data_IF_554143539665
#
_entry.id   IF_554143539665
#
_cell.length_a   1.000
_cell.length_b   1.000
_cell.length_c   1.000
_cell.angle_alpha   90.00
_cell.angle_beta   90.00
_cell.angle_gamma   90.00
#
_symmetry.space_group_name_H-M   'P 1'
#
loop_
_entity.id
_entity.type
_entity.pdbx_description
1 polymer ?
#
# COMPACT_ATOMS: atom_id res chain seq x y z
N UNK A 1 -29.32 -13.94 12.29
CA UNK A 1 -29.53 -13.61 10.96
C UNK A 1 -31.09 -13.80 10.11
N UNK A 2 -31.61 -12.71 9.71
CA UNK A 2 -33.18 -12.97 9.42
C UNK A 2 -33.24 -12.77 7.53
N UNK A 3 -33.99 -13.52 6.92
CA UNK A 3 -33.98 -13.87 5.42
C UNK A 3 -34.36 -12.49 5.26
N UNK A 4 -33.60 -12.31 4.19
CA UNK A 4 -33.32 -10.81 3.32
C UNK A 4 -32.46 -9.53 4.07
N UNK A 5 -31.33 -10.71 5.38
CA UNK A 5 -30.72 -9.73 6.09
C UNK A 5 -29.47 -9.59 4.87
N UNK A 6 -28.55 -8.32 4.89
CA UNK A 6 -27.45 -8.33 4.34
C UNK A 6 -26.13 -8.72 4.86
N UNK A 7 -25.54 -9.89 4.57
CA UNK A 7 -24.52 -10.46 5.27
C UNK A 7 -23.61 -9.97 5.49
N UNK A 8 -22.76 -9.55 3.79
CA UNK A 8 -21.38 -8.53 4.00
C UNK A 8 -21.64 -7.78 2.80
N UNK A 9 -21.20 -6.83 3.03
CA UNK A 9 -20.88 -5.53 1.96
C UNK A 9 -19.11 -5.64 1.68
N UNK A 10 -19.23 -6.03 0.18
CA UNK A 10 -17.76 -5.67 -0.49
C UNK A 10 -17.53 -4.37 -0.51
N UNK A 11 -15.67 -3.99 -0.98
CA UNK A 11 -15.85 -3.00 -0.65
C UNK A 11 -15.78 -2.08 -1.58
N UNK A 12 -16.16 -2.53 -2.73
CA UNK A 12 -17.29 -1.65 -3.63
C UNK A 12 -18.91 -1.37 -3.39
N UNK A 13 -19.77 -1.91 -2.64
CA UNK A 13 -20.47 -1.76 -2.56
C UNK A 13 -21.07 -0.71 -1.11
N UNK A 14 -21.98 -0.45 -0.91
CA UNK A 14 -22.19 1.07 0.23
C UNK A 14 -23.99 0.57 0.27
N UNK A 15 -24.25 0.49 1.24
CA UNK A 15 -25.75 -0.19 1.82
C UNK A 15 -26.35 -0.69 0.83
N UNK A 16 -25.91 -1.81 0.35
CA UNK A 16 -26.04 -3.08 -0.60
C UNK A 16 -26.33 -2.61 -2.17
N UNK A 17 -25.95 -1.55 -2.37
CA UNK A 17 -25.67 -1.14 -3.95
C UNK A 17 -24.34 -1.27 -4.25
N UNK A 18 -24.07 -1.72 -5.52
CA UNK A 18 -22.85 -0.84 -6.05
C UNK A 18 -22.42 0.51 -5.97
N UNK A 19 -21.46 0.65 -5.93
CA UNK A 19 -20.46 1.94 -5.74
C UNK A 19 -19.05 1.42 -5.86
N UNK A 20 -19.25 1.47 -7.56
CA UNK A 20 -17.70 1.69 -7.87
C UNK A 20 -17.34 2.45 -8.68
N UNK A 21 -16.40 3.21 -7.85
CA UNK A 21 -15.84 4.60 -8.86
C UNK A 21 -16.59 5.70 -8.01
N UNK A 22 -16.77 7.21 -9.37
CA UNK A 22 -16.98 7.91 -9.07
C UNK A 22 -17.66 8.74 -10.47
N UNK A 23 -18.55 9.65 -10.24
CA UNK A 23 -18.83 10.41 -11.42
C UNK A 23 -18.73 11.79 -11.30
N UNK A 24 -18.06 11.94 -12.54
CA UNK A 24 -17.04 13.07 -12.48
C UNK A 24 -17.21 13.84 -13.96
N UNK A 25 -17.25 14.96 -14.22
CA UNK A 25 -17.92 16.17 -15.59
C UNK A 25 -16.62 15.44 -16.47
N UNK A 26 -17.31 14.82 -17.38
CA UNK A 26 -16.47 14.58 -18.99
C UNK A 26 -16.64 15.64 -20.25
N UNK A 27 -15.68 15.59 -20.26
CA UNK A 27 -15.85 16.20 -22.05
C UNK A 27 -14.95 15.23 -22.54
N UNK A 28 -15.95 15.09 -23.82
CA UNK A 28 -15.62 14.50 -24.87
C UNK A 28 -14.95 15.14 -26.63
N UNK A 29 -13.37 15.47 -26.53
CA UNK A 29 -12.85 16.41 -26.92
C UNK A 29 -11.17 16.00 -27.34
N UNK A 30 -10.42 16.51 -28.47
CA UNK A 30 -8.89 16.63 -28.03
C UNK A 30 -8.34 17.40 -27.64
N UNK A 31 -7.46 17.62 -26.83
CA UNK A 31 -6.30 18.67 -26.35
C UNK A 31 -5.15 18.27 -26.38
N UNK A 32 -4.81 19.06 -27.47
CA UNK A 32 -3.34 19.47 -27.75
C UNK A 32 -2.48 18.21 -28.08
N UNK A 33 -2.92 16.82 -28.41
CA UNK A 33 -3.07 15.60 -28.42
C UNK A 33 -2.44 15.02 -27.12
N UNK A 34 -2.40 15.23 -26.04
CA UNK A 34 -2.41 15.06 -24.61
C UNK A 34 -3.17 13.76 -24.52
N UNK A 35 -4.03 13.82 -25.61
CA UNK A 35 -5.43 12.63 -25.20
C UNK A 35 -5.33 11.61 -26.54
N UNK A 36 -4.73 11.63 -27.15
CA UNK A 36 -4.63 10.83 -28.31
C UNK A 36 -4.83 9.09 -27.74
N UNK A 37 -5.36 8.35 -28.76
CA UNK A 37 -5.58 7.30 -28.84
C UNK A 37 -6.23 6.70 -27.24
N UNK A 38 -6.11 6.18 -26.48
CA UNK A 38 -6.72 5.95 -25.47
C UNK A 38 -6.30 6.89 -23.99
N UNK A 39 -5.42 7.23 -24.45
CA UNK A 39 -5.21 8.66 -22.98
C UNK A 39 -5.70 9.41 -22.52
N UNK A 40 -5.90 9.10 -21.20
CA UNK A 40 -7.34 10.31 -20.56
C UNK A 40 -6.18 11.41 -20.15
N UNK A 41 -6.82 12.86 -20.29
CA UNK A 41 -6.65 13.91 -19.47
C UNK A 41 -7.08 14.39 -18.25
N UNK A 42 -6.55 14.18 -16.66
CA UNK A 42 -7.19 14.37 -15.81
C UNK A 42 -6.73 16.09 -15.05
N UNK A 43 -7.64 16.31 -14.42
CA UNK A 43 -7.85 17.97 -13.74
C UNK A 43 -7.26 17.33 -12.24
N UNK A 44 -6.34 18.16 -11.83
CA UNK A 44 -5.18 18.33 -10.39
C UNK A 44 -6.52 18.53 -9.22
N UNK A 45 -8.27 18.77 -9.46
CA UNK A 45 -8.91 18.87 -8.71
C UNK A 45 -9.20 17.52 -8.37
N UNK A 46 -9.77 16.34 -9.34
CA UNK A 46 -9.45 14.99 -8.88
C UNK A 46 -8.71 14.50 -8.17
N UNK A 47 -7.14 14.97 -7.88
CA UNK A 47 -6.28 14.67 -7.22
C UNK A 47 -6.26 14.87 -6.17
N UNK A 48 -6.36 16.64 -5.93
CA UNK A 48 -6.17 17.00 -4.81
C UNK A 48 -7.69 16.79 -3.81
N UNK A 49 -8.88 16.65 -3.91
CA UNK A 49 -9.89 15.83 -3.86
C UNK A 49 -10.02 14.33 -3.18
N UNK A 50 -9.01 13.44 -2.94
CA UNK A 50 -8.80 12.26 -2.87
C UNK A 50 -9.62 11.53 -3.24
N UNK A 51 -10.46 11.75 -4.70
CA UNK A 51 -12.25 11.04 -5.04
C UNK A 51 -11.50 9.23 -5.71
N UNK A 52 -10.22 9.41 -6.16
CA UNK A 52 -9.91 8.34 -7.04
C UNK A 52 -8.88 7.24 -5.92
N UNK A 53 -8.12 7.88 -4.66
CA UNK A 53 -7.67 7.47 -3.70
C UNK A 53 -7.88 6.37 -3.71
N UNK A 54 -6.73 5.04 -3.33
CA UNK A 54 -7.12 3.85 -3.07
C UNK A 54 -6.43 3.82 -1.60
N UNK A 55 -7.23 2.71 -0.62
CA UNK A 55 -6.45 2.54 0.26
C UNK A 55 -6.12 1.06 0.13
N UNK A 56 -4.84 0.72 0.01
CA UNK A 56 -4.17 -0.89 0.61
C UNK A 56 -3.70 -1.19 1.76
N UNK A 57 -4.18 -2.15 2.19
CA UNK A 57 -3.97 -2.82 3.54
C UNK A 57 -2.92 -3.94 3.10
N UNK A 58 -1.83 -3.43 3.54
CA UNK A 58 -0.66 -4.85 3.24
C UNK A 58 -0.06 -5.33 4.64
N UNK A 59 -0.11 -6.89 4.39
CA UNK A 59 0.20 -7.52 5.83
C UNK A 59 1.88 -7.92 5.71
N UNK A 60 2.59 -7.33 6.50
CA UNK A 60 3.75 -7.82 7.17
C UNK A 60 4.02 -8.97 8.04
N UNK A 61 4.84 -10.08 7.48
CA UNK A 61 5.06 -10.99 8.38
C UNK A 61 6.56 -11.12 8.91
N UNK A 62 6.73 -11.53 10.09
CA UNK A 62 7.88 -11.60 10.95
C UNK A 62 8.08 -13.09 11.46
N UNK A 63 9.08 -13.63 11.57
CA UNK A 63 8.91 -15.05 11.85
C UNK A 63 10.32 -15.19 12.79
N UNK A 64 10.51 -15.61 14.05
CA UNK A 64 11.17 -15.91 14.64
C UNK A 64 11.00 -17.31 14.99
N UNK A 65 12.42 -18.01 14.72
CA UNK A 65 12.76 -19.27 14.64
C UNK A 65 13.92 -20.10 15.38
N UNK A 66 13.57 -21.07 16.08
CA UNK A 66 14.81 -21.82 16.45
C UNK A 66 15.91 -22.22 15.10
N UNK A 67 17.09 -22.04 15.25
CA UNK A 67 17.68 -22.43 14.35
C UNK A 67 18.91 -23.47 15.44
N UNK A 68 19.78 -24.56 14.62
CA UNK A 68 20.84 -25.07 14.74
C UNK A 68 21.66 -23.97 15.20
N UNK A 69 21.89 -22.72 15.13
CA UNK A 69 22.65 -21.86 15.72
C UNK A 69 22.19 -21.24 17.36
N UNK A 70 21.22 -21.37 17.55
CA UNK A 70 20.43 -20.85 18.61
C UNK A 70 18.95 -20.22 18.25
N UNK A 71 18.72 -19.45 18.79
CA UNK A 71 17.45 -18.85 18.92
C UNK A 71 17.20 -17.41 17.69
N UNK A 72 16.29 -17.17 16.78
CA UNK A 72 16.51 -15.82 16.42
C UNK A 72 15.67 -14.91 17.57
N UNK A 73 15.17 -13.66 18.12
CA UNK A 73 15.57 -13.10 19.15
C UNK A 73 14.64 -11.39 18.66
N UNK A 74 13.50 -11.14 18.56
CA UNK A 74 12.66 -10.17 18.85
C UNK A 74 12.64 -9.07 19.67
N UNK A 75 13.42 -8.16 19.33
CA UNK A 75 14.10 -7.07 20.45
C UNK A 75 14.23 -5.62 19.11
N UNK A 76 13.73 -4.32 20.32
CA UNK A 76 13.76 -3.24 19.99
C UNK A 76 15.45 -3.02 19.90
N UNK A 77 16.46 -3.79 20.50
CA UNK A 77 17.72 -3.35 20.77
C UNK A 77 18.53 -4.12 19.37
N UNK A 78 18.98 -3.33 18.54
CA UNK A 78 19.10 -3.67 16.85
C UNK A 78 20.74 -3.22 17.12
N UNK A 79 21.82 -3.30 16.70
CA UNK A 79 23.13 -2.73 17.04
C UNK A 79 23.77 -2.31 15.07
N UNK A 80 23.91 -1.24 15.30
CA UNK A 80 24.03 -0.19 14.03
C UNK A 80 22.64 0.11 13.45
N UNK A 81 21.99 0.54 14.66
CA UNK A 81 21.11 1.29 13.82
C UNK A 81 20.53 2.60 14.56
N UNK A 82 19.78 3.37 13.64
CA UNK A 82 19.97 4.74 14.21
C UNK A 82 19.00 5.10 15.41
N UNK A 83 19.51 5.58 16.54
CA UNK A 83 17.87 5.45 17.49
C UNK A 83 16.80 6.28 16.85
N UNK A 84 16.38 7.70 16.03
CA UNK A 84 15.47 7.33 15.60
C UNK A 84 14.41 6.69 14.92
N UNK A 85 15.22 5.54 14.03
CA UNK A 85 13.97 4.66 13.80
C UNK A 85 13.62 3.73 14.82
N UNK A 86 14.49 3.40 15.14
CA UNK A 86 14.07 2.95 16.70
C UNK A 86 13.13 3.01 17.91
N UNK A 87 12.95 4.77 17.77
CA UNK A 87 11.97 4.95 19.01
C UNK A 87 10.19 4.78 18.74
N UNK A 88 10.46 4.23 17.33
CA UNK A 88 8.69 3.80 16.86
C UNK A 88 8.59 2.37 17.37
N UNK A 89 9.23 1.63 17.97
CA UNK A 89 9.01 0.15 18.21
C UNK A 89 8.71 0.08 19.89
N UNK A 90 7.81 -0.66 20.11
CA UNK A 90 7.82 -0.90 21.67
C UNK A 90 8.31 -1.77 21.83
N UNK A 91 8.69 -1.72 23.18
CA UNK A 91 9.40 -3.12 23.91
C UNK A 91 9.74 -4.25 24.23
N UNK A 92 9.04 -4.87 23.28
CA UNK A 92 8.69 -6.01 21.95
C UNK A 92 9.57 -6.09 20.83
N UNK A 93 10.08 -4.91 20.51
CA UNK A 93 10.69 -4.47 19.11
C UNK A 93 9.48 -4.74 18.08
N UNK A 94 8.57 -4.58 18.09
CA UNK A 94 7.55 -4.48 17.53
C UNK A 94 7.04 -2.87 16.82
N UNK A 95 6.46 -2.09 15.77
CA UNK A 95 5.82 -1.25 15.29
C UNK A 95 4.83 -0.64 16.24
N UNK A 96 4.89 0.52 16.67
CA UNK A 96 3.79 1.25 17.09
C UNK A 96 2.83 1.28 16.43
N UNK A 97 1.23 1.11 16.76
CA UNK A 97 0.01 1.08 15.89
C UNK A 97 -0.37 2.47 15.98
N UNK A 98 -0.53 3.07 14.88
CA UNK A 98 -0.85 4.21 14.31
C UNK A 98 0.85 5.31 13.65
N UNK A 99 1.77 4.84 13.69
CA UNK A 99 2.97 5.26 13.69
C UNK A 99 2.71 5.21 12.27
N UNK A 100 3.24 6.64 11.03
CA UNK A 100 3.52 6.31 9.96
C UNK A 100 4.69 5.99 9.64
N UNK A 101 5.11 4.85 8.63
CA UNK A 101 6.20 4.55 8.25
C UNK A 101 6.76 4.89 6.82
N UNK A 102 7.92 4.98 6.72
CA UNK A 102 8.45 5.16 5.30
C UNK A 102 9.25 3.76 4.71
N UNK A 103 9.21 4.35 3.30
CA UNK A 103 10.92 3.45 2.95
C UNK A 103 11.98 3.12 4.07
N UNK A 104 12.30 1.66 4.32
CA UNK A 104 13.24 1.10 4.84
C UNK A 104 13.11 1.21 6.21
N UNK A 105 12.09 1.61 7.00
CA UNK A 105 11.53 1.67 8.41
C UNK A 105 11.23 0.26 9.09
N UNK A 106 12.34 0.48 10.06
CA UNK A 106 12.02 -1.29 11.12
C UNK A 106 10.38 -0.95 11.50
N UNK A 107 10.06 -2.15 10.53
CA UNK A 107 8.39 -2.67 11.23
C UNK A 107 8.97 -3.42 12.37
N UNK A 108 9.50 -4.96 12.52
CA UNK A 108 9.70 -5.57 13.47
C UNK A 108 11.41 -5.69 13.57
N UNK A 109 12.37 -5.50 14.74
CA UNK A 109 13.22 -5.80 15.33
C UNK A 109 13.89 -7.29 15.57
N UNK A 110 14.66 -7.62 14.58
CA UNK A 110 14.89 -8.93 14.53
C UNK A 110 16.46 -9.50 14.60
N UNK A 111 16.88 -9.86 15.65
CA UNK A 111 18.24 -10.93 15.66
C UNK A 111 18.20 -11.86 15.17
N UNK A 112 19.30 -12.51 14.17
CA UNK A 112 19.95 -13.78 13.90
C UNK A 112 21.04 -14.21 14.23
N UNK A 113 21.23 -15.65 15.26
CA UNK A 113 22.53 -15.58 15.21
C UNK A 113 23.66 -15.94 14.11
N UNK A 114 24.96 -15.55 13.92
CA UNK A 114 25.67 -15.63 13.05
C UNK A 114 26.12 -16.70 12.83
N UNK A 115 26.52 -17.60 11.33
CA UNK A 115 27.07 -18.44 11.33
C UNK A 115 28.63 -18.08 11.17
N UNK A 116 28.96 -19.55 11.86
CA UNK A 116 30.83 -19.22 12.29
C UNK A 116 32.16 -18.79 10.84
N UNK A 117 31.00 -19.11 9.76
CA UNK A 117 31.35 -18.81 8.37
C UNK A 117 31.73 -16.87 8.07
N UNK A 118 30.59 -16.60 8.86
CA UNK A 118 30.95 -14.93 8.28
C UNK A 118 31.52 -13.88 9.58
N UNK A 119 32.14 -15.11 10.28
CA UNK A 119 33.06 -13.83 11.44
C UNK A 119 34.29 -13.59 10.72
N UNK A 120 34.82 -12.58 11.00
CA UNK A 120 36.40 -12.16 10.82
C UNK A 120 36.98 -13.40 10.99
N UNK A 121 38.38 -13.29 10.83
CA UNK A 121 39.79 -13.99 11.56
C UNK A 121 39.75 -13.51 13.00
N UNK A 122 39.71 -12.09 13.05
CA UNK A 122 39.84 -11.08 14.65
C UNK A 122 38.71 -11.24 15.21
N UNK A 123 37.62 -11.38 15.04
CA UNK A 123 36.03 -12.13 15.47
C UNK A 123 36.37 -13.56 16.50
N UNK A 124 37.06 -14.51 15.57
CA UNK A 124 37.05 -15.96 15.77
C UNK A 124 38.26 -15.93 16.65
N UNK A 125 39.48 -15.23 16.95
CA UNK A 125 40.03 -15.06 18.10
C UNK A 125 39.69 -14.20 19.10
N UNK A 126 38.94 -13.32 18.87
CA UNK A 126 38.48 -12.52 20.29
C UNK A 126 37.15 -13.94 20.98
N UNK A 127 36.68 -14.74 20.09
CA UNK A 127 35.52 -15.20 20.50
C UNK A 127 36.47 -16.40 21.42
N UNK A 128 37.62 -16.89 20.62
CA UNK A 128 38.48 -18.24 21.63
C UNK A 128 38.72 -17.28 22.85
N UNK A 129 39.05 -16.21 22.83
CA UNK A 129 40.32 -15.83 24.25
C UNK A 129 39.04 -15.66 25.12
N UNK A 130 37.87 -14.82 24.96
CA UNK A 130 37.08 -14.25 25.66
C UNK A 130 36.08 -15.16 27.02
N UNK A 131 35.40 -16.48 25.68
CA UNK A 131 34.21 -17.52 25.88
C UNK A 131 33.05 -17.01 26.17
N UNK A 132 32.83 -15.42 25.94
CA UNK A 132 31.84 -14.37 25.89
C UNK A 132 30.75 -14.97 24.70
N UNK A 133 29.68 -14.95 25.42
CA UNK A 133 28.31 -15.45 24.43
C UNK A 133 27.87 -13.94 24.10
N UNK A 134 28.89 -13.03 23.86
CA UNK A 134 27.79 -11.99 23.53
C UNK A 134 28.27 -11.46 22.17
N UNK A 135 27.40 -11.26 21.34
CA UNK A 135 27.22 -10.69 20.52
C UNK A 135 27.28 -11.11 19.00
N UNK A 136 27.25 -12.40 18.80
CA UNK A 136 27.00 -12.73 17.47
C UNK A 136 25.76 -13.06 16.63
N UNK A 137 25.29 -12.00 17.05
CA UNK A 137 24.43 -11.38 16.30
C UNK A 137 24.18 -10.94 15.07
N UNK A 138 23.30 -10.94 13.97
CA UNK A 138 23.52 -10.20 12.52
C UNK A 138 21.61 -9.29 13.05
N UNK A 139 21.61 -8.02 12.71
CA UNK A 139 20.37 -7.63 12.52
C UNK A 139 19.96 -8.34 10.73
N UNK A 140 18.12 -9.06 11.21
CA UNK A 140 17.50 -9.78 10.15
C UNK A 140 15.88 -8.94 10.19
N UNK A 141 16.15 -7.84 10.95
CA UNK A 141 14.84 -6.87 11.23
C UNK A 141 14.11 -7.01 9.92
N UNK A 142 12.53 -6.85 9.87
CA UNK A 142 11.25 -6.66 8.89
C UNK A 142 11.39 -5.03 8.53
N UNK A 143 11.33 -4.67 7.50
CA UNK A 143 11.71 -3.19 7.25
C UNK A 143 10.79 -3.31 5.91
N UNK A 144 10.31 -1.95 5.88
CA UNK A 144 9.27 -1.66 4.89
C UNK A 144 9.66 -1.19 3.59
N UNK A 145 9.33 -2.21 2.66
CA UNK A 145 9.91 -1.98 1.55
C UNK A 145 10.23 -1.29 0.62
N UNK A 146 11.43 -1.02 -0.62
CA UNK A 146 11.70 0.55 -0.83
C UNK A 146 10.83 1.03 -2.09
N UNK A 147 10.18 2.00 -2.02
CA UNK A 147 9.37 3.14 -2.77
C UNK A 147 7.59 2.86 -2.16
N UNK A 148 7.72 2.16 -0.97
CA UNK A 148 6.28 1.58 -0.12
C UNK A 148 6.41 3.06 1.45
N UNK A 149 5.07 3.18 1.68
CA UNK A 149 4.95 3.79 2.92
C UNK A 149 3.21 4.07 3.36
N UNK A 150 3.11 4.15 4.62
CA UNK A 150 1.60 4.22 4.82
C UNK A 150 1.40 4.36 6.42
N UNK A 151 0.50 3.87 7.15
CA UNK A 151 0.07 4.26 8.69
C UNK A 151 -0.38 2.70 8.98
N UNK A 152 0.60 2.28 10.52
CA UNK A 152 0.20 0.94 10.53
C UNK A 152 -0.99 1.32 11.78
N UNK A 153 -1.92 -0.13 10.93
CA UNK A 153 -3.09 0.04 11.57
C UNK A 153 -3.37 -0.82 12.24
N UNK A 154 -2.72 -2.41 12.51
CA UNK A 154 -3.00 -3.23 12.91
C UNK A 154 -1.75 -3.87 13.71
N UNK A 155 -1.22 -4.21 14.50
CA UNK A 155 -0.40 -5.25 14.71
C UNK A 155 -0.48 -6.71 15.33
N UNK A 156 -0.17 -7.70 15.54
CA UNK A 156 -0.65 -9.04 15.87
C UNK A 156 0.94 -9.73 16.25
N UNK A 157 0.98 -10.17 17.61
CA UNK A 157 1.81 -10.64 18.08
C UNK A 157 0.97 -12.49 18.23
N UNK A 158 1.89 -13.26 17.51
CA UNK A 158 1.22 -14.58 18.23
C UNK A 158 2.40 -15.32 18.69
N UNK A 159 2.74 -16.02 19.82
CA UNK A 159 3.62 -16.87 20.25
C UNK A 159 2.93 -17.69 21.23
N UNK A 160 4.14 -19.16 21.38
CA UNK A 160 3.60 -20.81 21.85
C UNK A 160 2.89 -20.04 23.39
N UNK A 161 3.54 -19.16 24.19
CA UNK A 161 3.48 -19.04 25.27
C UNK A 161 2.01 -18.51 26.26
N UNK A 162 1.39 -17.75 24.83
CA UNK A 162 -0.03 -17.57 24.96
C UNK A 162 -1.00 -18.13 24.66
N UNK A 163 -1.28 -19.39 24.53
CA UNK A 163 -2.07 -20.28 24.44
C UNK A 163 -3.09 -20.09 23.21
N UNK A 164 -3.24 -20.68 22.45
CA UNK A 164 -3.89 -20.84 21.23
C UNK A 164 -3.61 -20.97 19.63
N UNK A 165 -2.59 -20.88 19.38
CA UNK A 165 -2.35 -20.77 18.23
C UNK A 165 -1.39 -21.99 17.82
N UNK A 166 -1.91 -22.81 16.84
CA UNK A 166 -0.90 -23.93 16.87
C UNK A 166 0.26 -22.97 15.40
N UNK A 167 1.15 -23.02 15.80
CA UNK A 167 2.59 -22.47 15.18
C UNK A 167 3.42 -23.63 14.76
N UNK A 168 3.70 -23.48 13.41
CA UNK A 168 4.67 -24.44 12.63
C UNK A 168 5.32 -24.54 13.53
N UNK A 169 5.89 -26.00 13.87
CA UNK A 169 7.11 -26.72 14.05
C UNK A 169 8.22 -25.64 14.20
N UNK A 170 9.13 -25.31 15.35
CA UNK A 170 10.29 -24.79 15.22
C UNK A 170 9.84 -23.10 15.15
N UNK A 171 9.01 -22.32 15.10
CA UNK A 171 8.26 -21.13 15.25
C UNK A 171 8.33 -20.90 16.37
N UNK A 172 9.00 -19.94 17.41
CA UNK A 172 8.52 -19.65 18.21
C UNK A 172 7.65 -18.10 18.84
N UNK A 173 7.82 -17.10 17.55
CA UNK A 173 6.91 -15.87 17.97
C UNK A 173 6.90 -15.75 16.36
N UNK A 174 5.99 -15.15 15.79
CA UNK A 174 5.35 -14.80 14.58
C UNK A 174 4.67 -13.64 14.98
N UNK A 175 5.11 -12.69 14.46
CA UNK A 175 4.57 -11.06 14.21
C UNK A 175 3.63 -10.69 12.82
N UNK A 176 2.60 -10.14 12.48
CA UNK A 176 1.98 -9.61 11.38
C UNK A 176 1.70 -8.10 11.44
N UNK A 177 2.45 -7.20 10.84
CA UNK A 177 2.06 -5.62 10.76
C UNK A 177 1.54 -5.60 9.97
N UNK A 178 0.09 -4.84 10.02
CA UNK A 178 -0.87 -4.24 8.98
C UNK A 178 -0.71 -2.92 9.12
N UNK A 179 -0.28 -2.86 6.94
CA UNK A 179 -0.09 -1.42 7.04
C UNK A 179 -1.03 -0.96 5.94
N UNK A 180 -1.81 0.19 6.33
CA UNK A 180 -2.69 1.22 5.16
C UNK A 180 -1.85 1.98 4.68
N UNK A 181 -1.79 1.90 3.25
CA UNK A 181 -1.14 2.34 2.16
C UNK A 181 -2.08 3.22 0.93
N UNK A 182 -1.78 4.17 1.43
CA UNK A 182 -3.21 5.26 0.21
C UNK A 182 -2.25 5.68 -0.88
N UNK A 183 -2.98 5.31 -1.57
CA UNK A 183 -2.04 5.15 -3.02
C UNK A 183 -3.13 6.84 -3.66
N UNK A 184 -2.44 7.60 -4.35
CA UNK A 184 -3.01 8.50 -5.16
C UNK A 184 -3.07 8.81 -6.40
N UNK A 185 -3.81 9.05 -7.60
CA UNK A 185 -3.87 9.25 -8.68
C UNK A 185 -2.67 10.04 -9.38
N UNK A 186 -1.97 8.99 -10.12
CA UNK A 186 -0.69 9.67 -10.80
C UNK A 186 -0.61 9.19 -12.06
N UNK A 187 -0.04 10.06 -13.12
CA UNK A 187 0.36 9.35 -14.54
C UNK A 187 0.82 8.42 -14.57
N UNK A 188 0.47 7.51 -15.73
CA UNK A 188 0.36 6.46 -15.93
C UNK A 188 -0.71 5.45 -15.14
N UNK A 189 -1.36 5.85 -14.20
CA UNK A 189 -2.40 4.85 -13.94
C UNK A 189 -3.54 4.96 -14.77
N UNK A 190 -4.18 3.22 -15.09
CA UNK A 190 -5.38 3.26 -16.09
C UNK A 190 -6.47 3.55 -15.31
N UNK A 191 -7.47 4.23 -16.29
CA UNK A 191 -8.85 4.08 -15.89
C UNK A 191 -9.92 3.46 -16.43
N UNK A 192 -10.65 3.44 -16.47
CA UNK A 192 -11.79 2.88 -16.91
C UNK A 192 -13.14 3.47 -16.50
N UNK A 193 -14.23 3.53 -17.86
CA UNK A 193 -15.37 3.29 -17.63
C UNK A 193 -16.41 2.33 -17.57
N UNK A 194 -18.22 2.53 -17.49
CA UNK A 194 -18.86 1.33 -17.11
C UNK A 194 -18.54 0.38 -18.68
N UNK A 195 -18.37 0.95 -19.84
CA UNK A 195 -18.88 0.74 -21.26
C UNK A 195 -17.40 0.22 -22.14
N UNK A 196 -16.42 -0.50 -21.18
CA UNK A 196 -15.24 -0.79 -21.52
C UNK A 196 -14.39 -0.15 -22.24
N UNK A 197 -14.53 1.39 -21.93
CA UNK A 197 -13.89 2.89 -22.41
C UNK A 197 -13.06 3.04 -21.58
N UNK A 198 -11.63 1.65 -21.62
CA UNK A 198 -10.33 2.27 -20.73
C UNK A 198 -9.50 3.25 -21.45
N UNK A 199 -8.44 4.11 -20.73
CA UNK A 199 -7.44 4.50 -20.93
C UNK A 199 -6.17 4.70 -19.81
N UNK A 200 -5.61 5.38 -19.81
CA UNK A 200 -4.06 5.79 -19.40
C UNK A 200 -3.97 7.03 -18.85
N UNK A 201 -3.75 7.28 -17.82
CA UNK A 201 -3.90 9.14 -17.20
C UNK A 201 -1.93 9.23 -18.04
N UNK A 202 -2.44 9.97 -19.00
CA UNK A 202 -1.16 10.86 -19.90
C UNK A 202 -0.81 12.25 -18.73
N UNK A 203 -1.49 13.10 -18.50
CA UNK A 203 -1.01 13.93 -17.72
C UNK A 203 -2.55 14.38 -16.76
N UNK A 204 -1.60 15.34 -15.83
CA UNK A 204 -2.81 16.11 -14.49
C UNK A 204 -2.33 17.41 -15.15
N UNK A 205 -3.42 18.06 -15.79
CA UNK A 205 -3.32 19.63 -15.38
C UNK A 205 -4.28 20.60 -14.57
N UNK A 206 -3.76 21.54 -14.21
CA UNK A 206 -4.25 22.70 -13.04
C UNK A 206 -5.61 22.65 -13.60
N UNK A 207 -6.60 22.99 -12.74
CA UNK A 207 -7.93 23.44 -12.72
C UNK A 207 -8.05 24.32 -13.98
N UNK A 208 -7.17 25.52 -13.97
CA UNK A 208 -7.35 26.93 -14.48
C UNK A 208 -7.11 26.56 -16.20
N UNK A 209 -6.51 25.47 -16.70
CA UNK A 209 -6.29 24.94 -17.64
C UNK A 209 -6.58 24.06 -18.26
N UNK A 210 -7.77 23.37 -18.01
CA UNK A 210 -8.97 22.60 -17.46
C UNK A 210 -10.14 23.61 -18.79
N UNK A 211 -10.84 22.81 -19.52
CA UNK A 211 -11.90 23.21 -19.99
C UNK A 211 -13.01 23.41 -18.94
N UNK A 212 -13.88 24.68 -19.36
CA UNK A 212 -14.95 25.05 -18.45
C UNK A 212 -16.31 25.16 -18.82
N UNK A 213 -17.48 24.56 -18.29
CA UNK A 213 -19.29 24.98 -18.04
C UNK A 213 -19.34 26.39 -18.38
N UNK A 214 -20.71 26.84 -18.81
CA UNK A 214 -20.63 28.02 -19.38
C UNK A 214 -20.94 28.87 -17.60
N UNK A 215 -21.07 28.21 -16.43
CA UNK A 215 -21.17 28.45 -15.37
C UNK A 215 -19.78 28.75 -14.89
N UNK A 216 -18.86 28.20 -15.35
CA UNK A 216 -17.19 28.56 -15.28
C UNK A 216 -16.89 26.94 -14.61
N UNK A 217 -17.82 26.22 -14.51
CA UNK A 217 -17.19 24.97 -13.46
C UNK A 217 -16.15 23.84 -14.43
N UNK A 218 -15.06 23.93 -13.80
CA UNK A 218 -13.97 22.85 -14.93
C UNK A 218 -14.59 21.55 -14.85
N UNK A 219 -14.22 20.84 -16.14
CA UNK A 219 -14.26 20.04 -16.62
C UNK A 219 -13.12 18.62 -15.63
N UNK A 220 -13.45 17.51 -15.21
CA UNK A 220 -12.99 16.94 -14.51
C UNK A 220 -11.59 15.59 -15.38
N UNK A 221 -12.43 15.26 -16.82
CA UNK A 221 -11.38 14.23 -16.99
C UNK A 221 -11.93 14.58 -18.47
N UNK A 222 -11.08 14.47 -19.50
CA UNK A 222 -10.94 14.82 -20.76
C UNK A 222 -10.76 13.36 -21.50
N UNK A 223 -11.75 13.40 -22.03
CA UNK A 223 -11.75 11.32 -23.26
C UNK A 223 -11.61 12.08 -24.79
N UNK A 224 -10.93 11.25 -25.67
CA UNK A 224 -10.42 11.11 -27.49
C UNK A 224 -11.86 11.13 -27.52
N UNK A 225 -12.69 11.76 -28.22
CA UNK A 225 -13.83 11.00 -28.57
C UNK A 225 -13.70 10.13 -30.26
N UNK A 226 -12.55 10.18 -30.29
CA UNK A 226 -11.46 9.05 -31.77
C UNK A 226 -12.48 7.02 -30.87
N UNK A 227 -12.10 7.18 -29.98
CA UNK A 227 -11.89 5.85 -29.36
C UNK A 227 -13.74 5.39 -29.22
N UNK A 228 -14.67 6.48 -30.25
CA UNK A 228 -15.65 5.91 -29.29
C UNK A 228 -16.45 5.41 -31.06
N UNK A 229 -16.46 5.48 -32.15
CA UNK A 229 -16.76 5.10 -33.41
C UNK A 229 -16.13 3.96 -34.09
N UNK A 230 -14.68 3.56 -33.47
CA UNK A 230 -13.98 2.52 -33.66
C UNK A 230 -14.34 1.25 -32.76
N UNK A 231 -14.90 1.79 -31.21
CA UNK A 231 -14.96 0.57 -30.47
C UNK A 231 -16.95 0.52 -30.22
N UNK A 232 -17.52 1.21 -30.95
CA UNK A 232 -19.22 1.42 -30.91
C UNK A 232 -19.79 0.82 -29.62
N UNK A 233 -18.90 1.20 -28.75
CA UNK A 233 -19.04 1.58 -27.13
C UNK A 233 -20.88 2.48 -26.96
N UNK A 234 -21.43 2.75 -27.72
CA UNK A 234 -22.12 4.00 -27.73
C UNK A 234 -23.06 4.08 -26.29
N UNK A 235 -23.36 3.07 -25.42
CA UNK A 235 -23.46 3.47 -23.84
C UNK A 235 -23.17 4.61 -23.27
N UNK A 236 -21.63 4.92 -23.41
CA UNK A 236 -21.13 5.85 -22.55
C UNK A 236 -21.79 7.45 -23.33
N UNK A 237 -21.61 7.72 -24.69
CA UNK A 237 -22.47 8.93 -25.04
C UNK A 237 -24.09 8.99 -24.33
N UNK A 238 -25.04 7.62 -23.85
CA UNK A 238 -25.93 7.62 -23.53
C UNK A 238 -25.77 8.07 -22.20
N UNK A 239 -25.11 7.24 -21.13
CA UNK A 239 -24.49 7.88 -19.94
C UNK A 239 -24.14 9.36 -19.80
N UNK A 240 -23.61 10.04 -20.49
CA UNK A 240 -23.30 11.18 -20.46
C UNK A 240 -24.62 12.10 -21.11
N UNK A 241 -25.33 12.20 -21.64
CA UNK A 241 -26.25 12.66 -22.12
C UNK A 241 -27.12 12.61 -21.09
N UNK A 242 -27.46 11.46 -20.61
CA UNK A 242 -28.24 11.39 -18.66
C UNK A 242 -28.13 11.73 -18.19
N UNK A 243 -26.74 11.57 -17.18
CA UNK A 243 -25.83 12.34 -16.40
C UNK A 243 -25.72 14.11 -16.50
N UNK A 244 -25.87 14.42 -17.55
CA UNK A 244 -26.09 15.78 -17.85
C UNK A 244 -27.61 16.41 -17.46
N UNK A 245 -28.27 15.41 -17.82
CA UNK A 245 -30.04 15.94 -17.89
C UNK A 245 -30.44 15.54 -16.54
N UNK A 246 -29.44 14.96 -15.55
CA UNK A 246 -29.48 14.50 -13.91
C UNK A 246 -29.27 15.79 -13.14
#
# INVERSE_FOLDING_TARGET
VKTGEVLSDGPSIRAGELALGQNFTVALMSLDGYNYEDSIVVSERVRKSGLLDSVHIEKFECVSRRTRLGEEIITPDIPNEDMDQLGNLTDEGVIRVGTEVKARDVLVGKLTPKPEKERTPEERLVWKIINQKGSDMRSTSLRMPHGEGGTVIRVEILSKEEGGVELRPGVLKKVEVYVAIKRRLTVGDKLAGRHGNKGVVSIILPEEEMPFLKDGTPVDIILNPLGVPSRMNIGQLLELHLGWAG
#
